data_IF_699440357192
#
_entry.id   IF_699440357192
#
_cell.length_a   1.000
_cell.length_b   1.000
_cell.length_c   1.000
_cell.angle_alpha   90.00
_cell.angle_beta   90.00
_cell.angle_gamma   90.00
#
_symmetry.space_group_name_H-M   'P 1'
#
loop_
_entity.id
_entity.type
_entity.pdbx_description
1 polymer ?
#
# COMPACT_ATOMS: atom_id res chain seq x y z
N UNK A 1 43.91 20.83 18.86
CA UNK A 1 43.14 19.98 19.62
C UNK A 1 41.60 20.14 19.96
N UNK A 2 40.75 21.29 19.10
CA UNK A 2 39.38 21.32 18.99
C UNK A 2 38.50 20.17 18.03
N UNK A 3 39.24 20.11 17.07
CA UNK A 3 39.15 19.13 15.77
C UNK A 3 38.85 17.62 16.09
N UNK A 4 40.01 17.05 17.18
CA UNK A 4 40.15 16.00 17.46
C UNK A 4 39.01 15.22 18.34
N UNK A 5 38.38 16.15 19.38
CA UNK A 5 37.50 16.22 20.14
C UNK A 5 36.02 15.60 19.70
N UNK A 6 35.87 17.16 18.08
CA UNK A 6 35.06 16.63 17.68
C UNK A 6 34.58 15.06 16.96
N UNK A 7 35.90 14.82 16.09
CA UNK A 7 35.97 13.64 15.43
C UNK A 7 35.59 12.77 16.23
N UNK A 8 36.24 12.22 18.01
CA UNK A 8 35.63 11.21 18.65
C UNK A 8 34.61 11.39 19.34
N UNK A 9 33.92 12.37 19.75
CA UNK A 9 32.19 12.49 19.93
C UNK A 9 31.60 11.76 18.86
N UNK A 10 31.73 12.42 17.27
CA UNK A 10 30.98 11.77 16.23
C UNK A 10 31.08 10.25 15.97
N UNK A 11 32.26 9.75 16.60
CA UNK A 11 32.36 8.35 16.24
C UNK A 11 31.86 7.39 17.50
N UNK A 12 32.13 8.37 18.59
CA UNK A 12 31.39 7.49 20.01
C UNK A 12 29.68 7.42 20.05
N UNK A 13 29.32 8.59 19.15
CA UNK A 13 27.74 8.56 18.76
C UNK A 13 27.81 7.64 17.60
N UNK A 14 28.23 7.85 16.80
CA UNK A 14 27.76 6.49 15.60
C UNK A 14 28.10 4.95 16.12
N UNK A 15 28.90 5.00 16.70
CA UNK A 15 29.04 3.04 17.40
C UNK A 15 28.19 3.38 18.58
N UNK A 16 27.71 4.42 19.24
CA UNK A 16 26.62 4.38 20.42
C UNK A 16 25.50 4.01 19.60
N UNK A 17 24.72 4.37 18.44
CA UNK A 17 23.70 4.40 17.60
C UNK A 17 23.28 3.09 16.94
N UNK A 18 24.90 2.46 16.06
CA UNK A 18 24.41 1.72 15.28
C UNK A 18 24.09 0.42 16.10
N UNK A 19 24.06 -0.15 17.44
CA UNK A 19 23.37 -1.53 18.49
C UNK A 19 21.96 -0.90 18.68
N UNK A 20 21.53 0.65 18.63
CA UNK A 20 19.72 0.39 18.58
C UNK A 20 19.72 0.63 17.80
N UNK A 21 18.80 -0.79 17.62
CA UNK A 21 17.26 -0.87 16.84
C UNK A 21 16.95 -0.76 15.18
N UNK A 22 18.17 -1.67 14.58
CA UNK A 22 16.87 -2.16 13.39
C UNK A 22 16.49 -2.99 14.00
N UNK A 23 15.33 -3.29 14.20
CA UNK A 23 14.27 -4.28 14.72
C UNK A 23 13.97 -4.58 13.60
N UNK A 24 14.58 -6.39 13.28
CA UNK A 24 14.17 -6.62 11.59
C UNK A 24 12.54 -7.07 12.12
N UNK A 25 11.83 -6.45 11.01
CA UNK A 25 10.27 -6.17 10.61
C UNK A 25 10.63 -7.63 10.21
N UNK A 26 9.63 -8.67 10.57
CA UNK A 26 9.41 -9.77 9.52
C UNK A 26 8.29 -9.51 8.56
N UNK A 27 8.30 -9.34 7.27
CA UNK A 27 6.99 -9.05 6.46
C UNK A 27 6.50 -10.36 5.80
N UNK A 28 5.25 -10.61 6.66
CA UNK A 28 4.85 -11.75 5.57
C UNK A 28 3.79 -11.65 4.88
N UNK A 29 3.61 -12.34 3.86
CA UNK A 29 2.90 -11.95 2.73
C UNK A 29 1.56 -13.28 3.04
N UNK A 30 0.78 -12.70 2.61
CA UNK A 30 -0.95 -13.38 3.19
C UNK A 30 -1.71 -13.92 1.91
N UNK A 31 -1.42 -13.18 0.56
CA UNK A 31 -2.30 -13.68 -0.28
C UNK A 31 -0.94 -14.44 -1.31
N UNK A 32 -1.53 -15.70 -1.83
CA UNK A 32 -0.94 -16.35 -2.39
C UNK A 32 -1.87 -16.85 -3.61
N UNK A 33 -0.30 -16.54 -4.67
CA UNK A 33 -0.55 -16.60 -5.95
C UNK A 33 -1.29 -15.52 -6.17
N UNK A 34 -0.82 -13.98 -5.44
CA UNK A 34 -1.23 -12.57 -6.14
C UNK A 34 -1.04 -11.82 -7.65
N UNK A 35 0.27 -12.79 -8.13
CA UNK A 35 0.87 -12.50 -9.79
C UNK A 35 0.08 -13.25 -10.25
N UNK A 36 -0.75 -13.99 -10.40
CA UNK A 36 -1.51 -14.72 -11.01
C UNK A 36 -0.68 -16.03 -12.31
N UNK A 37 0.66 -16.31 -11.76
CA UNK A 37 1.32 -16.96 -12.40
C UNK A 37 1.27 -18.72 -12.68
N UNK A 38 0.10 -18.97 -11.82
CA UNK A 38 -0.15 -20.25 -10.96
C UNK A 38 -1.88 -20.16 -11.82
N UNK A 39 -1.97 -19.27 -12.73
CA UNK A 39 -3.76 -19.14 -13.15
C UNK A 39 -4.67 -18.51 -11.82
N UNK A 40 -5.62 -19.23 -11.71
CA UNK A 40 -6.66 -18.58 -10.33
C UNK A 40 -6.79 -19.55 -9.57
N UNK A 41 -5.14 -20.25 -9.63
CA UNK A 41 -5.01 -21.81 -8.34
C UNK A 41 -5.14 -20.62 -6.98
N UNK A 42 -5.82 -21.02 -6.01
CA UNK A 42 -6.52 -20.26 -4.56
C UNK A 42 -6.89 -19.29 -4.56
N UNK A 43 -7.67 -18.90 -5.84
CA UNK A 43 -8.72 -17.84 -6.21
C UNK A 43 -9.81 -18.34 -6.49
N UNK A 44 -11.11 -18.08 -5.90
CA UNK A 44 -12.54 -18.64 -6.34
C UNK A 44 -13.17 -17.79 -6.99
N UNK A 45 -12.87 -17.99 -8.40
CA UNK A 45 -13.81 -16.90 -9.78
C UNK A 45 -15.33 -16.47 -9.47
N UNK A 46 -15.54 -15.45 -9.43
CA UNK A 46 -17.48 -15.78 -9.66
C UNK A 46 -17.42 -14.50 -10.68
N UNK A 47 -18.61 -14.57 -11.28
CA UNK A 47 -19.77 -13.85 -11.89
C UNK A 47 -21.00 -13.39 -11.44
N UNK A 48 -21.52 -12.18 -12.29
CA UNK A 48 -22.80 -11.59 -11.34
C UNK A 48 -23.63 -11.84 -12.35
N UNK A 49 -23.24 -12.68 -13.71
CA UNK A 49 -24.08 -12.86 -15.14
C UNK A 49 -23.42 -14.23 -15.48
N UNK A 50 -23.63 -15.22 -15.40
CA UNK A 50 -23.57 -16.82 -16.35
C UNK A 50 -23.14 -16.21 -17.15
N UNK A 51 -23.98 -15.80 -18.23
CA UNK A 51 -23.44 -15.19 -19.98
C UNK A 51 -23.19 -14.04 -20.70
N UNK A 52 -22.75 -13.24 -19.34
CA UNK A 52 -22.35 -11.79 -20.11
C UNK A 52 -21.68 -11.06 -18.89
N UNK A 53 -21.12 -11.97 -17.42
CA UNK A 53 -20.14 -11.37 -16.60
C UNK A 53 -18.90 -12.49 -16.84
N UNK A 54 -17.78 -12.13 -16.67
CA UNK A 54 -16.75 -12.95 -17.34
C UNK A 54 -15.34 -12.52 -16.55
N UNK A 55 -14.50 -13.81 -16.23
CA UNK A 55 -13.41 -13.40 -15.63
C UNK A 55 -12.01 -14.47 -16.70
N UNK A 56 -11.19 -14.51 -16.62
CA UNK A 56 -10.13 -15.01 -17.02
C UNK A 56 -8.75 -14.82 -16.96
N UNK A 57 -7.45 -15.95 -17.00
CA UNK A 57 -6.13 -15.50 -17.27
C UNK A 57 -5.76 -14.85 -18.61
N UNK A 58 -4.83 -13.61 -18.52
CA UNK A 58 -4.88 -13.88 -20.07
C UNK A 58 -3.39 -13.59 -20.18
N UNK A 59 -2.40 -13.52 -21.30
CA UNK A 59 -1.10 -13.00 -21.30
C UNK A 59 -0.99 -11.83 -22.29
N UNK A 60 -1.84 -11.26 -22.83
CA UNK A 60 -1.52 -10.44 -23.44
C UNK A 60 -1.94 -9.06 -22.97
N UNK A 61 -2.01 -8.86 -21.62
CA UNK A 61 -2.11 -7.21 -21.06
C UNK A 61 -1.54 -7.75 -19.85
N UNK A 62 -0.58 -7.70 -19.39
CA UNK A 62 0.12 -7.73 -17.66
C UNK A 62 1.10 -6.94 -17.14
N UNK A 63 1.25 -6.65 -15.99
CA UNK A 63 1.78 -5.46 -15.34
C UNK A 63 3.02 -6.36 -15.06
N UNK A 64 3.33 -7.76 -14.78
CA UNK A 64 4.67 -8.19 -14.55
C UNK A 64 4.72 -10.00 -15.14
N UNK A 65 5.25 -10.46 -14.56
CA UNK A 65 5.68 -12.15 -15.11
C UNK A 65 5.31 -12.66 -16.34
N UNK A 66 4.24 -13.21 -16.67
CA UNK A 66 3.83 -14.03 -17.87
C UNK A 66 2.34 -13.69 -17.98
N UNK A 67 1.59 -13.65 -16.81
CA UNK A 67 -0.08 -13.82 -16.98
C UNK A 67 -0.28 -12.21 -16.26
N UNK A 68 -1.69 -12.39 -16.14
CA UNK A 68 -2.72 -11.02 -15.24
C UNK A 68 -4.09 -12.11 -15.26
N UNK A 69 -4.99 -11.48 -14.78
CA UNK A 69 -6.65 -11.86 -14.64
C UNK A 69 -7.41 -10.53 -15.45
N UNK A 70 -7.75 -11.06 -16.31
CA UNK A 70 -8.97 -10.09 -17.23
C UNK A 70 -10.33 -10.37 -16.53
N UNK A 71 -11.29 -9.16 -16.05
CA UNK A 71 -12.40 -8.96 -15.47
C UNK A 71 -13.10 -8.53 -16.62
N UNK A 72 -14.19 -8.71 -16.77
CA UNK A 72 -14.62 -8.64 -18.37
C UNK A 72 -16.61 -8.51 -18.34
N UNK A 73 -17.39 -7.70 -19.03
CA UNK A 73 -18.57 -7.56 -19.50
C UNK A 73 -18.91 -7.64 -21.01
N UNK A 74 -19.83 -8.70 -21.53
CA UNK A 74 -19.96 -8.54 -22.83
C UNK A 74 -20.76 -7.70 -23.03
N UNK A 75 -21.36 -6.96 -24.03
CA UNK A 75 -22.29 -6.31 -24.30
C UNK A 75 -24.25 -7.08 -24.08
N UNK A 76 -25.12 -6.08 -23.76
CA UNK A 76 -26.26 -6.81 -24.72
C UNK A 76 -27.50 -5.93 -25.39
N UNK A 77 -27.52 -6.38 -26.51
CA UNK A 77 -28.37 -5.48 -26.77
C UNK A 77 -30.00 -5.03 -26.58
N UNK A 78 -30.36 -5.47 -25.48
CA UNK A 78 -31.42 -5.22 -24.89
C UNK A 78 -31.67 -5.61 -23.48
N UNK A 79 -30.84 -4.87 -22.38
CA UNK A 79 -31.22 -5.57 -21.02
C UNK A 79 -31.87 -3.94 -20.54
N UNK A 80 -32.47 -3.87 -19.55
CA UNK A 80 -32.87 -2.70 -19.07
C UNK A 80 -31.31 -2.69 -17.62
N UNK A 81 -31.31 -1.33 -17.67
CA UNK A 81 -29.90 -0.80 -16.47
C UNK A 81 -30.45 -1.69 -15.30
N UNK A 82 -30.93 -2.84 -15.18
CA UNK A 82 -30.97 -3.26 -14.02
C UNK A 82 -29.93 -3.92 -13.53
N UNK A 83 -29.12 -4.87 -14.69
CA UNK A 83 -28.98 -6.44 -14.26
C UNK A 83 -27.59 -6.13 -14.04
N UNK A 84 -26.73 -6.45 -13.24
CA UNK A 84 -25.25 -6.34 -12.32
C UNK A 84 -24.82 -7.63 -13.67
N UNK A 85 -23.25 -7.21 -13.86
CA UNK A 85 -23.00 -8.40 -15.21
C UNK A 85 -21.33 -8.16 -14.65
N UNK A 86 -20.29 -8.86 -15.05
CA UNK A 86 -18.99 -8.89 -14.92
C UNK A 86 -18.97 -9.71 -13.82
N UNK A 87 -17.56 -9.95 -13.65
CA UNK A 87 -16.87 -10.54 -12.74
C UNK A 87 -15.80 -10.29 -11.58
N UNK A 88 -15.42 -11.71 -11.13
CA UNK A 88 -14.05 -11.31 -9.85
C UNK A 88 -13.23 -12.71 -9.52
N UNK A 89 -12.65 -12.04 -8.48
CA UNK A 89 -12.29 -13.68 -7.65
C UNK A 89 -12.04 -13.14 -6.19
N UNK A 90 -12.48 -14.31 -5.79
CA UNK A 90 -11.79 -13.69 -4.17
C UNK A 90 -10.95 -15.36 -3.39
N UNK A 91 -9.93 -14.65 -2.67
CA UNK A 91 -9.24 -15.41 -1.96
C UNK A 91 -9.68 -15.50 -0.05
N UNK A 92 -10.00 -16.43 0.59
CA UNK A 92 -10.03 -16.55 1.67
C UNK A 92 -8.49 -16.48 2.36
N UNK A 93 -8.16 -15.69 3.49
CA UNK A 93 -6.92 -15.63 4.20
C UNK A 93 -7.56 -15.78 5.37
N UNK A 94 -7.09 -17.19 5.95
CA UNK A 94 -7.26 -17.85 7.53
C UNK A 94 -6.59 -16.47 8.52
N UNK A 95 -6.13 -15.96 8.89
CA UNK A 95 -5.20 -16.04 10.35
C UNK A 95 -5.91 -15.34 11.54
N UNK A 96 -4.68 -15.09 12.63
CA UNK A 96 -4.92 -14.40 13.92
C UNK A 96 -4.13 -13.27 14.34
N UNK A 97 -4.39 -12.47 12.87
CA UNK A 97 -3.32 -11.17 13.04
C UNK A 97 -3.92 -10.08 14.02
N UNK A 98 -3.55 -9.44 14.58
CA UNK A 98 -3.68 -8.57 15.49
C UNK A 98 -3.25 -7.30 15.25
N UNK A 99 -4.50 -6.13 15.35
CA UNK A 99 -3.99 -4.50 15.49
C UNK A 99 -4.37 -4.18 13.86
N UNK A 100 -4.69 -5.16 13.20
CA UNK A 100 -4.76 -4.92 11.37
C UNK A 100 -3.74 -4.34 10.91
N UNK A 101 -2.36 -4.26 11.34
CA UNK A 101 -0.95 -3.93 10.76
C UNK A 101 -1.02 -4.37 9.25
N UNK A 102 -1.85 -4.29 8.49
CA UNK A 102 -1.64 -4.87 7.05
C UNK A 102 -1.92 -3.60 5.76
N UNK A 103 -0.32 -4.03 5.23
CA UNK A 103 -1.02 -3.12 3.66
C UNK A 103 -1.21 -4.09 2.60
N UNK A 104 -2.08 -3.97 2.20
CA UNK A 104 -2.62 -3.76 0.76
C UNK A 104 -2.03 -3.73 -0.12
N UNK A 105 -1.72 -4.13 -1.39
CA UNK A 105 -1.55 -3.49 -2.54
C UNK A 105 -1.62 -4.40 -4.02
N UNK A 106 -2.30 -3.80 -4.89
CA UNK A 106 -2.10 -3.97 -6.06
C UNK A 106 -2.10 -3.86 -7.40
N UNK A 107 -1.79 -3.58 -8.43
CA UNK A 107 -2.17 -2.94 -9.93
C UNK A 107 -3.30 -3.29 -10.74
N UNK A 108 -4.06 -2.13 -11.14
CA UNK A 108 -4.88 -2.42 -11.97
C UNK A 108 -4.63 -1.18 -13.01
N UNK A 109 -5.17 -2.23 -14.35
CA UNK A 109 -5.36 -1.30 -15.17
C UNK A 109 -7.05 -1.33 -15.67
N UNK A 110 -7.30 -0.29 -15.49
CA UNK A 110 -9.06 -0.20 -15.94
C UNK A 110 -9.21 0.32 -17.51
N UNK A 111 -9.83 -0.49 -18.76
CA UNK A 111 -10.27 -0.30 -19.54
C UNK A 111 -11.49 -0.40 -19.97
N UNK A 112 -12.29 0.72 -19.48
CA UNK A 112 -13.34 1.05 -19.91
C UNK A 112 -13.44 2.62 -20.90
N UNK A 113 -14.09 2.32 -22.17
CA UNK A 113 -14.27 2.76 -23.12
C UNK A 113 -15.60 4.20 -22.87
N UNK A 114 -15.18 5.54 -23.05
CA UNK A 114 -15.81 6.27 -23.00
C UNK A 114 -16.18 6.74 -21.61
N UNK A 115 -17.17 7.47 -21.33
CA UNK A 115 -17.58 8.05 -20.02
C UNK A 115 -17.92 6.59 -19.30
N UNK A 116 -17.71 6.58 -18.12
CA UNK A 116 -17.94 5.38 -17.33
C UNK A 116 -18.94 6.17 -16.19
N UNK A 117 -20.04 5.85 -16.91
CA UNK A 117 -21.50 6.43 -15.76
C UNK A 117 -22.26 4.80 -15.18
N UNK A 118 -21.64 4.03 -15.42
CA UNK A 118 -22.35 2.18 -14.97
C UNK A 118 -21.48 1.44 -14.81
N UNK A 119 -19.81 1.52 -14.46
CA UNK A 119 -18.61 0.35 -14.48
C UNK A 119 -18.20 0.52 -13.33
N UNK A 120 -17.93 -0.25 -12.08
CA UNK A 120 -17.14 -0.35 -10.60
C UNK A 120 -16.19 -1.15 -10.75
N UNK A 121 -15.14 -0.70 -10.66
CA UNK A 121 -13.82 -1.67 -10.84
C UNK A 121 -13.40 -1.34 -9.03
N UNK A 122 -12.86 -2.33 -8.53
CA UNK A 122 -12.89 -2.05 -7.37
C UNK A 122 -12.35 -3.80 -6.55
N UNK A 123 -11.28 -3.09 -5.33
CA UNK A 123 -11.09 -4.27 -4.59
C UNK A 123 -11.78 -4.13 -3.17
N UNK A 124 -12.41 -5.43 -2.80
CA UNK A 124 -13.07 -5.46 -1.59
C UNK A 124 -12.46 -6.50 -0.14
N UNK A 125 -12.18 -6.03 1.05
CA UNK A 125 -11.43 -6.45 1.66
C UNK A 125 -12.62 -6.69 2.88
N UNK A 126 -13.35 -8.37 2.89
CA UNK A 126 -13.96 -8.11 4.40
C UNK A 126 -13.60 -9.00 5.28
N UNK A 127 -13.58 -8.57 6.32
CA UNK A 127 -12.97 -8.70 7.92
C UNK A 127 -14.12 -9.27 8.63
N UNK A 128 -14.14 -11.00 9.25
CA UNK A 128 -14.86 -11.29 10.31
C UNK A 128 -13.54 -10.71 11.26
N UNK A 129 -14.64 -10.33 12.46
CA UNK A 129 -13.37 -10.29 13.46
C UNK A 129 -14.11 -11.15 15.10
N UNK A 130 -13.04 -11.31 15.80
CA UNK A 130 -13.63 -12.77 16.67
C UNK A 130 -14.51 -12.36 17.78
N UNK A 131 -14.86 -10.84 17.75
CA UNK A 131 -15.81 -10.69 18.28
C UNK A 131 -17.34 -10.43 17.66
N UNK A 132 -17.20 -11.41 17.01
CA UNK A 132 -18.35 -11.80 15.90
C UNK A 132 -18.71 -10.18 14.62
N UNK A 133 -18.73 -9.23 14.90
CA UNK A 133 -18.48 -7.84 13.71
C UNK A 133 -17.75 -8.49 12.53
N UNK A 134 -18.49 -8.15 11.79
CA UNK A 134 -18.17 -8.58 10.23
C UNK A 134 -17.69 -6.47 9.73
N UNK A 135 -16.78 -6.11 8.74
CA UNK A 135 -16.06 -4.96 8.32
C UNK A 135 -16.14 -4.84 7.00
N UNK A 136 -16.53 -4.34 5.85
CA UNK A 136 -16.31 -4.31 4.65
C UNK A 136 -15.30 -3.00 3.87
N UNK A 137 -14.12 -3.16 3.62
CA UNK A 137 -13.40 -2.12 3.27
C UNK A 137 -13.76 -2.05 1.84
N UNK A 138 -14.20 -1.14 0.81
CA UNK A 138 -13.65 -1.08 -0.22
C UNK A 138 -13.27 -0.02 -0.85
N UNK A 139 -12.34 -0.61 -2.14
CA UNK A 139 -11.65 0.38 -2.49
C UNK A 139 -11.66 0.58 -4.39
N UNK A 140 -12.13 1.51 -4.50
CA UNK A 140 -12.73 1.97 -5.91
C UNK A 140 -11.77 2.64 -6.95
N UNK A 141 -11.61 1.62 -7.83
CA UNK A 141 -10.29 2.20 -8.95
C UNK A 141 -11.09 2.94 -9.91
N UNK A 142 -12.27 2.27 -10.73
CA UNK A 142 -13.01 3.35 -11.37
C UNK A 142 -14.68 3.02 -10.63
N UNK A 143 -15.41 4.34 -10.46
CA UNK A 143 -16.61 4.64 -9.70
C UNK A 143 -17.92 4.82 -10.64
N UNK A 144 -18.83 4.20 -10.76
CA UNK A 144 -20.33 4.86 -11.65
C UNK A 144 -21.31 5.10 -10.50
N UNK A 145 -21.60 6.68 -10.32
CA UNK A 145 -23.00 6.54 -9.35
C UNK A 145 -23.66 5.00 -9.50
N UNK A 146 -24.24 5.01 -8.54
CA UNK A 146 -25.56 4.08 -8.49
C UNK A 146 -26.27 3.59 -9.27
N UNK A 147 -26.26 2.93 -10.42
CA UNK A 147 -27.74 3.48 -11.87
C UNK A 147 -29.23 3.44 -10.95
N UNK A 148 -29.95 3.54 -11.45
CA UNK A 148 -31.09 3.74 -10.16
C UNK A 148 -31.32 2.58 -10.36
N UNK A 149 -32.14 2.12 -8.65
CA UNK A 149 -32.25 0.53 -8.85
C UNK A 149 -31.29 -0.50 -7.96
N UNK A 150 -30.27 0.36 -8.00
CA UNK A 150 -29.27 -0.15 -7.05
C UNK A 150 -29.28 0.82 -6.08
N UNK A 151 -30.48 0.60 -5.64
CA UNK A 151 -31.05 1.03 -3.77
C UNK A 151 -29.97 -0.01 -2.55
N UNK A 152 -28.92 0.56 -2.29
CA UNK A 152 -27.85 0.10 -1.62
C UNK A 152 -26.62 -0.78 -2.15
N UNK A 153 -25.65 -0.20 -2.60
CA UNK A 153 -24.56 0.16 -2.41
C UNK A 153 -24.47 0.78 -1.03
N UNK A 154 -24.52 -0.20 0.00
CA UNK A 154 -24.91 0.32 1.58
C UNK A 154 -23.93 0.84 1.86
N UNK A 155 -24.22 2.37 1.29
CA UNK A 155 -23.71 3.64 2.14
C UNK A 155 -23.37 3.45 3.36
N UNK A 156 -23.93 2.47 4.34
CA UNK A 156 -23.59 1.59 5.40
C UNK A 156 -21.82 2.15 5.64
N UNK A 157 -21.57 2.79 7.00
CA UNK A 157 -20.38 3.07 7.83
C UNK A 157 -18.77 2.66 7.11
N UNK A 158 -18.90 1.80 6.55
CA UNK A 158 -18.08 1.21 6.19
C UNK A 158 -17.54 0.95 4.54
N UNK A 159 -17.61 1.77 4.12
CA UNK A 159 -17.29 2.07 2.41
C UNK A 159 -16.27 3.10 2.59
N UNK A 160 -14.85 3.08 2.25
CA UNK A 160 -13.74 3.95 1.82
C UNK A 160 -13.80 4.29 0.43
N UNK A 161 -14.29 5.61 0.20
CA UNK A 161 -13.92 5.69 -1.51
C UNK A 161 -12.87 6.32 -1.49
N UNK A 162 -11.84 5.44 -2.38
CA UNK A 162 -10.81 6.06 -3.31
C UNK A 162 -11.05 6.06 -4.71
N UNK A 163 -11.00 7.62 -5.52
CA UNK A 163 -11.09 7.80 -6.51
C UNK A 163 -9.81 8.36 -7.03
N UNK A 164 -9.24 7.81 -7.29
CA UNK A 164 -7.77 7.68 -8.33
C UNK A 164 -8.32 9.41 -9.19
N UNK A 165 -7.53 10.54 -8.57
CA UNK A 165 -7.46 11.92 -8.92
C UNK A 165 -7.01 12.42 -10.11
N UNK A 166 -6.27 11.28 -11.15
CA UNK A 166 -6.62 11.45 -12.43
C UNK A 166 -7.97 10.75 -12.80
N UNK A 167 -8.75 10.52 -12.40
CA UNK A 167 -9.77 10.64 -12.43
C UNK A 167 -11.28 11.65 -12.12
N UNK A 168 -10.89 12.75 -11.11
CA UNK A 168 -11.51 13.83 -10.55
C UNK A 168 -11.78 14.72 -11.88
N UNK A 169 -10.26 14.75 -12.76
CA UNK A 169 -10.60 16.09 -13.91
C UNK A 169 -11.21 16.07 -14.82
N UNK A 170 -12.30 15.16 -15.17
CA UNK A 170 -13.62 15.11 -15.89
C UNK A 170 -14.32 15.82 -15.67
N UNK A 171 -13.31 17.36 -16.20
CA UNK A 171 -14.48 18.61 -16.12
C UNK A 171 -15.77 18.37 -17.64
N UNK A 172 -16.93 19.05 -17.12
CA UNK A 172 -18.16 18.78 -18.16
C UNK A 172 -17.34 19.43 -19.36
N UNK A 173 -17.29 18.65 -20.22
CA UNK A 173 -16.87 18.54 -21.47
C UNK A 173 -16.28 19.56 -22.50
N UNK A 174 -14.92 19.81 -22.20
CA UNK A 174 -14.44 20.28 -23.04
C UNK A 174 -14.15 20.50 -24.17
N UNK A 175 -14.62 22.22 -24.83
CA UNK A 175 -14.41 21.94 -26.33
C UNK A 175 -14.05 20.71 -27.47
N UNK A 176 -14.87 20.27 -28.28
CA UNK A 176 -14.62 19.26 -29.01
C UNK A 176 -13.35 19.25 -29.57
N UNK A 177 -12.87 20.28 -30.22
CA UNK A 177 -11.57 20.45 -30.29
C UNK A 177 -10.09 20.60 -29.47
N UNK A 178 -10.57 20.43 -28.75
CA UNK A 178 -9.21 20.03 -27.41
C UNK A 178 -8.81 18.75 -26.90
N UNK A 179 -7.61 18.33 -27.18
CA UNK A 179 -7.13 16.87 -26.98
C UNK A 179 -7.46 16.71 -25.81
N UNK A 180 -7.94 15.87 -24.95
CA UNK A 180 -8.46 15.45 -23.96
C UNK A 180 -6.99 14.90 -23.44
N UNK A 181 -6.57 15.30 -22.44
CA UNK A 181 -5.19 14.66 -21.52
C UNK A 181 -5.95 13.21 -21.92
N UNK A 182 -4.73 12.41 -22.20
CA UNK A 182 -5.20 10.60 -21.66
C UNK A 182 -5.36 10.97 -20.06
N UNK A 183 -6.58 10.61 -19.87
CA UNK A 183 -7.20 10.21 -18.69
C UNK A 183 -6.08 9.08 -18.57
N UNK A 184 -6.06 8.79 -17.27
CA UNK A 184 -5.51 7.38 -16.37
C UNK A 184 -6.20 6.11 -16.76
N UNK A 185 -7.72 5.94 -18.00
CA UNK A 185 -7.88 4.81 -18.03
C UNK A 185 -7.05 4.47 -19.34
N UNK A 186 -6.77 3.16 -19.18
CA UNK A 186 -5.72 2.48 -20.01
C UNK A 186 -4.59 2.21 -19.37
N UNK A 187 -3.75 3.26 -18.10
CA UNK A 187 -2.75 2.44 -17.64
C UNK A 187 -2.72 1.97 -16.25
N UNK A 188 -1.64 1.15 -16.40
CA UNK A 188 -1.37 0.78 -15.07
C UNK A 188 -0.68 1.27 -14.05
N UNK A 189 -1.92 0.79 -12.79
CA UNK A 189 -1.81 2.09 -11.59
C UNK A 189 -1.19 1.43 -10.16
N UNK A 190 -0.35 1.68 -9.69
CA UNK A 190 -0.14 0.43 -8.27
C UNK A 190 -1.14 2.03 -7.19
N UNK A 191 -1.79 0.63 -6.47
CA UNK A 191 -2.55 0.95 -5.21
C UNK A 191 -2.01 0.32 -3.94
N UNK A 192 -1.83 0.93 -2.82
CA UNK A 192 -0.65 0.93 -1.84
C UNK A 192 -2.13 1.44 -1.03
N UNK A 193 -2.55 0.64 0.54
CA UNK A 193 -3.50 0.96 1.54
C UNK A 193 -2.80 0.54 2.69
N UNK A 194 -2.61 1.18 4.10
CA UNK A 194 -2.64 1.10 4.73
C UNK A 194 -3.93 0.52 5.79
N UNK A 195 -4.14 -0.99 6.17
CA UNK A 195 -6.14 -1.21 6.32
C UNK A 195 -6.50 -0.79 7.68
N UNK A 196 -4.29 -0.65 8.68
CA UNK A 196 -4.94 -0.02 9.84
C UNK A 196 -5.62 1.31 10.03
N UNK A 197 -4.57 2.33 9.34
CA UNK A 197 -5.22 3.53 9.08
C UNK A 197 -7.23 3.55 8.45
N UNK A 198 -7.04 2.94 7.60
CA UNK A 198 -8.44 2.68 6.96
C UNK A 198 -9.11 2.68 8.00
N UNK A 199 -8.86 1.60 8.65
CA UNK A 199 -10.13 1.28 9.79
C UNK A 199 -10.53 2.20 10.62
N UNK A 200 -9.42 2.31 11.07
CA UNK A 200 -9.15 3.64 12.21
C UNK A 200 -9.82 4.96 11.79
N UNK A 201 -9.60 5.25 10.57
CA UNK A 201 -10.99 6.55 10.18
C UNK A 201 -12.00 6.84 10.46
N UNK A 202 -12.91 5.22 10.22
CA UNK A 202 -13.75 4.94 10.44
C UNK A 202 -14.56 4.32 11.77
N UNK A 203 -13.66 3.52 12.02
CA UNK A 203 -14.24 2.44 13.18
C UNK A 203 -13.48 2.73 14.75
N UNK A 204 -12.73 3.63 14.52
CA UNK A 204 -11.46 3.98 15.76
C UNK A 204 -10.55 2.99 15.74
N UNK A 205 -9.72 3.16 17.01
CA UNK A 205 -8.28 2.45 16.99
C UNK A 205 -8.30 0.97 17.25
N UNK A 206 -7.84 0.31 16.02
CA UNK A 206 -7.75 -1.14 16.05
C UNK A 206 -7.00 -1.85 16.86
N UNK A 207 -6.11 -1.51 17.93
CA UNK A 207 -5.57 -1.99 19.35
C UNK A 207 -6.55 -2.74 19.72
N UNK A 208 -6.05 -4.42 19.89
CA UNK A 208 -6.93 -5.55 20.38
C UNK A 208 -8.01 -5.87 19.71
N UNK A 209 -7.81 -5.61 18.48
CA UNK A 209 -8.96 -6.08 17.22
C UNK A 209 -8.05 -7.50 16.85
N UNK A 210 -8.92 -8.23 17.09
CA UNK A 210 -8.38 -9.87 16.48
C UNK A 210 -9.08 -10.09 15.40
N UNK A 211 -8.62 -10.32 14.13
CA UNK A 211 -8.79 -10.63 13.05
C UNK A 211 -8.97 -12.08 12.66
N UNK A 212 -10.07 -12.41 12.55
CA UNK A 212 -10.65 -14.47 12.66
C UNK A 212 -10.51 -15.07 10.81
N UNK A 213 -10.82 -13.91 10.13
CA UNK A 213 -11.27 -14.63 8.59
C UNK A 213 -10.62 -13.57 8.09
N UNK A 214 -10.27 -13.34 7.08
CA UNK A 214 -10.01 -12.33 5.56
C UNK A 214 -10.72 -12.66 4.33
N UNK A 215 -11.28 -12.15 3.58
CA UNK A 215 -11.71 -12.37 2.22
C UNK A 215 -11.20 -10.97 1.64
N UNK A 216 -9.78 -11.47 0.55
CA UNK A 216 -9.86 -10.58 -0.44
C UNK A 216 -10.76 -10.67 -1.79
N UNK A 217 -10.93 -9.80 -2.12
CA UNK A 217 -11.70 -9.47 -3.49
C UNK A 217 -11.26 -8.60 -4.68
N UNK A 218 -11.62 -9.23 -5.80
CA UNK A 218 -11.57 -7.72 -7.06
C UNK A 218 -12.45 -8.09 -7.64
N UNK A 219 -12.95 -7.45 -8.40
CA UNK A 219 -14.17 -7.69 -9.60
C UNK A 219 -14.25 -6.01 -10.53
N UNK A 220 -15.00 -6.20 -11.71
CA UNK A 220 -15.68 -5.17 -12.27
C UNK A 220 -16.64 -5.84 -12.35
N UNK A 221 -17.40 -5.03 -12.30
CA UNK A 221 -19.07 -4.56 -12.60
C UNK A 221 -19.41 -3.82 -13.33
N UNK A 222 -20.45 -4.03 -14.10
CA UNK A 222 -21.42 -2.74 -14.71
C UNK A 222 -23.24 -3.36 -15.01
N UNK A 223 -23.80 -2.15 -15.45
CA UNK A 223 -25.08 -2.21 -15.60
C UNK A 223 -25.39 -1.39 -17.10
N UNK A 224 -24.32 -1.50 -17.57
CA UNK A 224 -24.40 -1.15 -19.25
C UNK A 224 -24.55 -1.84 -20.04
N UNK A 225 -25.75 -1.66 -20.89
CA UNK A 225 -25.69 -2.51 -21.89
C UNK A 225 -24.73 -2.54 -23.08
N UNK A 226 -24.55 -1.46 -23.21
CA UNK A 226 -23.86 -1.17 -24.57
C UNK A 226 -22.29 -1.00 -24.56
N UNK A 227 -21.62 -1.27 -23.40
CA UNK A 227 -20.21 -1.03 -23.00
C UNK A 227 -19.35 -2.44 -22.46
N UNK A 228 -18.61 -2.84 -23.51
CA UNK A 228 -17.35 -3.86 -22.97
C UNK A 228 -16.26 -3.57 -22.12
N UNK A 229 -16.61 -2.83 -20.21
CA UNK A 229 -15.59 -2.85 -19.84
C UNK A 229 -14.45 -3.64 -19.45
N UNK A 230 -13.83 -3.47 -19.09
CA UNK A 230 -12.40 -4.46 -19.13
C UNK A 230 -11.26 -4.12 -18.02
N UNK A 231 -11.34 -4.64 -16.82
CA UNK A 231 -10.22 -4.90 -16.03
C UNK A 231 -9.25 -5.55 -15.85
N UNK A 232 -7.67 -5.26 -15.73
CA UNK A 232 -7.07 -6.43 -15.42
C UNK A 232 -6.33 -6.35 -14.44
N UNK A 233 -5.99 -7.31 -13.60
CA UNK A 233 -5.31 -7.47 -11.87
C UNK A 233 -3.83 -7.97 -12.23
N UNK A 234 -3.22 -7.18 -11.43
CA UNK A 234 -2.03 -8.45 -10.80
C UNK A 234 -1.41 -7.97 -10.17
N UNK A 235 -0.36 -8.62 -9.29
CA UNK A 235 0.46 -8.30 -8.11
C UNK A 235 -0.41 -7.94 -6.86
N UNK A 236 -1.53 -8.59 -6.85
CA UNK A 236 -2.18 -8.34 -5.12
C UNK A 236 -1.69 -8.88 -3.92
N UNK A 237 -1.36 -8.20 -3.78
CA UNK A 237 -0.36 -8.50 -2.09
C UNK A 237 -0.73 -8.11 -1.00
N UNK A 238 -0.79 -9.08 0.23
CA UNK A 238 -1.15 -8.01 1.10
C UNK A 238 -0.28 -8.82 2.44
N UNK A 239 0.59 -7.77 2.94
CA UNK A 239 1.47 -7.61 3.81
C UNK A 239 1.10 -7.54 4.82
N UNK A 240 1.56 -8.50 6.49
CA UNK A 240 1.71 -8.52 7.80
C UNK A 240 2.85 -7.89 8.23
N UNK A 241 3.61 -6.42 8.80
CA UNK A 241 4.08 -6.26 9.17
C UNK A 241 4.14 -6.89 10.87
N UNK A 242 4.54 -7.54 11.33
CA UNK A 242 4.57 -8.15 12.97
C UNK A 242 6.08 -7.44 13.01
N UNK A 243 5.71 -6.61 14.06
CA UNK A 243 6.69 -6.62 15.16
C UNK A 243 6.89 -8.01 16.14
N UNK A 244 8.81 -7.78 15.68
CA UNK A 244 9.28 -9.17 16.18
C UNK A 244 9.14 -8.54 17.77
N UNK A 245 7.97 -9.30 18.42
CA UNK A 245 8.56 -9.22 19.74
C UNK A 245 10.39 -9.53 20.47
N UNK A 246 10.32 -8.40 20.78
CA UNK A 246 11.92 -8.01 21.18
C UNK A 246 12.28 -9.30 22.57
N UNK A 247 13.24 -10.35 21.97
CA UNK A 247 13.21 -10.88 22.58
C UNK A 247 13.33 -11.09 24.29
N UNK A 248 12.26 -11.42 24.83
CA UNK A 248 12.33 -10.92 26.08
C UNK A 248 13.52 -11.58 27.08
N UNK A 249 14.28 -10.69 27.67
CA UNK A 249 15.23 -10.70 28.54
C UNK A 249 15.20 -12.29 29.03
N UNK A 250 16.56 -13.21 28.88
CA UNK A 250 16.42 -14.24 29.44
C UNK A 250 15.86 -14.38 30.83
N UNK A 251 15.01 -14.80 31.28
CA UNK A 251 14.30 -14.49 32.50
C UNK A 251 15.21 -15.71 33.29
N UNK A 252 16.12 -15.09 34.05
CA UNK A 252 16.81 -15.39 35.20
C UNK A 252 16.13 -15.89 36.02
N UNK A 253 16.14 -17.58 35.48
CA UNK A 253 15.13 -18.89 36.81
C UNK A 253 16.09 -18.84 37.99
N UNK A 254 14.95 -17.95 39.09
CA UNK A 254 15.32 -18.34 40.05
C UNK A 254 14.64 -19.81 40.38
N UNK A 255 15.89 -20.72 40.74
CA UNK A 255 15.49 -21.83 41.36
C UNK A 255 14.59 -22.03 41.83
N UNK A 256 13.55 -23.25 40.99
CA UNK A 256 12.19 -23.74 41.72
C UNK A 256 12.50 -24.42 42.83
N UNK A 257 11.65 -24.61 43.85
CA UNK A 257 11.85 -25.75 44.66
C UNK A 257 11.25 -26.63 44.66
N UNK A 258 11.98 -28.09 44.80
CA UNK A 258 11.57 -29.35 44.08
C UNK A 258 9.81 -29.91 44.72
N UNK A 259 8.85 -29.98 43.23
CA UNK A 259 7.75 -30.71 43.99
C UNK A 259 7.82 -32.72 44.08
N UNK A 260 7.39 -32.64 44.96
CA UNK A 260 7.26 -34.59 45.88
C UNK A 260 6.60 -34.86 44.68
N UNK A 261 6.33 -36.22 44.15
CA UNK A 261 6.13 -37.43 43.18
C UNK A 261 4.74 -37.55 44.20
N UNK A 262 3.25 -37.85 42.99
CA UNK A 262 2.30 -38.42 43.28
C UNK A 262 1.99 -39.50 42.16
N UNK A 263 2.49 -40.59 42.57
CA UNK A 263 1.62 -42.29 42.18
C UNK A 263 0.82 -42.15 40.95
N UNK A 264 1.31 -42.69 39.95
CA UNK A 264 0.91 -43.47 39.06
C UNK A 264 -0.60 -44.31 39.14
N UNK A 265 -1.51 -44.14 37.99
CA UNK A 265 -2.58 -44.81 38.48
C UNK A 265 -3.26 -44.97 36.89
N UNK A 266 -2.91 -46.85 36.71
CA UNK A 266 -2.73 -46.93 34.93
C UNK A 266 -4.62 -47.54 34.72
N UNK A 267 -5.60 -46.74 34.06
CA UNK A 267 -6.63 -47.28 33.47
C UNK A 267 -6.32 -47.49 32.04
N UNK A 268 -6.66 -48.94 31.31
CA UNK A 268 -6.49 -49.22 30.09
C UNK A 268 -8.00 -48.90 29.47
N UNK A 269 -8.23 -48.27 28.02
CA UNK A 269 -9.08 -49.36 27.39
C UNK A 269 -9.59 -48.39 26.02
N UNK A 270 -9.52 -49.21 25.07
CA UNK A 270 -9.87 -49.31 23.81
C UNK A 270 -10.23 -48.26 22.36
N UNK A 271 -9.58 -48.92 21.63
CA UNK A 271 -9.88 -48.61 19.83
C UNK A 271 -11.24 -48.35 19.42
N UNK A 272 -11.60 -47.75 18.18
CA UNK A 272 -11.72 -48.34 17.35
C UNK A 272 -11.38 -47.08 16.17
N UNK A 273 -10.69 -47.80 15.30
CA UNK A 273 -10.03 -47.86 14.05
C UNK A 273 -11.60 -46.83 13.36
N UNK A 274 -10.87 -46.09 12.08
CA UNK A 274 -11.82 -45.63 11.14
C UNK A 274 -10.41 -44.65 10.19
N UNK A 275 -10.40 -46.17 8.76
CA UNK A 275 -9.41 -45.63 8.07
C UNK A 275 -9.93 -44.49 7.07
N UNK A 276 -8.72 -43.59 6.45
CA UNK A 276 -8.92 -42.55 5.59
C UNK A 276 -7.95 -42.03 5.06
N UNK A 277 -8.08 -43.02 3.70
CA UNK A 277 -6.52 -43.02 2.73
C UNK A 277 -6.48 -41.30 2.33
N UNK A 278 -5.48 -41.47 2.95
CA UNK A 278 -4.24 -39.77 2.52
C UNK A 278 -3.04 -40.47 1.59
N UNK A 279 -3.61 -39.62 0.24
CA UNK A 279 -2.82 -39.91 -0.95
C UNK A 279 -1.49 -38.45 -0.07
N UNK A 280 -0.03 -38.78 -0.68
CA UNK A 280 0.84 -38.29 -0.58
C UNK A 280 1.07 -36.66 -1.25
N UNK A 281 1.78 -36.14 -0.39
CA UNK A 281 1.86 -34.86 -0.55
C UNK A 281 3.18 -35.03 -1.05
N UNK A 282 3.87 -34.36 -2.33
CA UNK A 282 4.10 -34.15 -3.12
C UNK A 282 5.59 -32.99 -2.71
N UNK A 283 6.65 -32.99 -1.47
CA UNK A 283 7.40 -32.27 -1.08
C UNK A 283 8.59 -31.29 -2.19
N UNK A 284 8.01 -30.55 -2.53
CA UNK A 284 8.85 -29.67 -3.48
C UNK A 284 10.36 -29.22 -2.75
N UNK A 285 11.62 -29.35 -3.04
CA UNK A 285 12.73 -28.72 -1.82
C UNK A 285 12.83 -27.21 -1.96
N UNK A 286 12.86 -26.72 -1.24
CA UNK A 286 13.72 -25.81 -0.52
C UNK A 286 14.27 -25.06 -1.71
N UNK A 287 13.58 -23.59 -2.12
CA UNK A 287 14.69 -22.73 -2.95
C UNK A 287 15.70 -21.91 -2.06
N UNK A 288 16.69 -22.22 -2.74
CA UNK A 288 17.74 -21.71 -1.97
C UNK A 288 17.68 -19.90 -2.28
N UNK A 289 17.00 -19.51 -1.85
CA UNK A 289 16.95 -18.05 -2.00
C UNK A 289 17.69 -17.13 -0.86
N UNK A 290 19.53 -17.38 -0.98
CA UNK A 290 20.31 -16.71 -0.04
C UNK A 290 21.80 -15.98 -0.73
N UNK A 291 21.36 -15.30 -2.26
CA UNK A 291 22.68 -14.62 -2.14
C UNK A 291 22.61 -13.24 -2.74
N UNK A 292 21.35 -12.35 -2.66
CA UNK A 292 20.99 -11.70 -3.56
C UNK A 292 21.45 -10.60 -2.43
N UNK A 293 20.62 -11.08 -1.09
CA UNK A 293 21.01 -9.92 -0.09
C UNK A 293 22.29 -8.92 0.45
N UNK A 294 23.59 -9.89 0.10
CA UNK A 294 24.98 -9.39 0.78
C UNK A 294 25.39 -8.59 0.03
N UNK A 295 25.11 -7.90 -1.10
CA UNK A 295 25.41 -6.76 -2.10
C UNK A 295 24.64 -5.28 -1.82
N UNK A 296 24.08 -5.15 -1.76
CA UNK A 296 22.72 -4.10 -1.11
C UNK A 296 23.41 -3.48 0.38
N UNK A 297 24.10 -4.04 1.30
CA UNK A 297 24.09 -3.42 2.61
C UNK A 297 25.43 -2.63 2.62
N UNK A 298 26.34 -2.81 1.82
CA UNK A 298 27.91 -2.02 1.48
C UNK A 298 27.45 -0.95 0.58
N UNK A 299 26.78 -0.79 -0.28
CA UNK A 299 26.49 0.22 -1.14
C UNK A 299 25.70 1.27 -0.57
N UNK A 300 24.85 1.29 0.61
CA UNK A 300 24.41 2.70 1.33
C UNK A 300 24.91 3.12 1.89
N UNK A 301 25.84 2.48 2.69
CA UNK A 301 26.82 3.31 3.89
C UNK A 301 27.72 4.31 2.91
N UNK A 302 28.38 3.94 1.42
CA UNK A 302 28.89 4.73 0.66
C UNK A 302 28.42 5.29 0.31
N UNK A 303 27.24 5.87 -0.18
CA UNK A 303 26.15 6.81 -0.26
C UNK A 303 26.20 7.68 0.35
N UNK A 304 25.53 7.20 1.59
CA UNK A 304 25.08 8.13 2.63
C UNK A 304 26.37 9.08 3.30
N UNK A 305 27.78 8.08 3.48
CA UNK A 305 28.70 8.56 3.95
C UNK A 305 29.55 10.20 2.59
N UNK A 306 29.03 9.81 1.22
CA UNK A 306 29.12 10.60 -0.06
C UNK A 306 28.37 11.45 0.20
N UNK A 307 27.24 11.91 0.41
CA UNK A 307 26.51 12.87 0.76
C UNK A 307 26.43 13.73 1.79
N UNK A 308 27.28 13.17 2.85
CA UNK A 308 27.55 14.07 4.47
C UNK A 308 28.80 14.37 4.22
N UNK A 309 29.52 14.24 3.34
CA UNK A 309 30.82 14.94 3.03
C UNK A 309 30.46 16.07 1.82
N UNK A 310 29.65 16.52 0.73
CA UNK A 310 29.05 16.92 -0.16
C UNK A 310 28.15 17.96 1.23
N UNK A 311 27.70 17.52 1.78
CA UNK A 311 26.61 19.11 2.71
C UNK A 311 27.06 19.67 3.76
N UNK A 312 28.26 18.89 4.06
CA UNK A 312 29.72 19.75 4.57
C UNK A 312 30.75 20.66 3.85
N UNK A 313 30.49 20.15 2.61
CA UNK A 313 31.42 21.00 1.20
C UNK A 313 30.61 22.18 1.44
N UNK A 314 29.30 22.06 1.07
CA UNK A 314 28.62 23.04 0.73
C UNK A 314 27.88 24.01 1.89
N UNK A 315 28.07 23.60 2.84
CA UNK A 315 28.08 24.66 4.31
C UNK A 315 29.76 25.83 4.38
N UNK A 316 30.67 24.77 4.22
CA UNK A 316 31.59 25.61 4.16
C UNK A 316 31.96 26.32 2.96
N UNK A 317 31.62 26.15 2.00
CA UNK A 317 31.66 26.79 0.89
C UNK A 317 30.60 28.25 0.87
N UNK A 318 29.61 27.88 1.93
CA UNK A 318 28.26 28.86 1.59
C UNK A 318 28.99 29.98 3.01
N UNK A 319 29.68 29.80 4.20
CA UNK A 319 29.94 30.10 5.33
C UNK A 319 31.25 30.75 4.93
N UNK A 320 31.79 30.46 3.72
CA UNK A 320 33.27 31.50 3.37
C UNK A 320 32.58 32.52 2.56
N UNK A 321 31.41 32.55 1.62
CA UNK A 321 30.34 33.54 0.92
C UNK A 321 29.44 34.56 2.12
N UNK A 322 29.36 34.40 2.89
CA UNK A 322 28.25 35.08 4.00
C UNK A 322 29.37 36.19 4.82
N UNK A 323 30.66 36.59 4.19
CA UNK A 323 31.61 37.35 4.96
C UNK A 323 31.58 38.72 3.98
N UNK A 324 30.70 38.92 2.95
CA UNK A 324 30.31 40.33 2.52
C UNK A 324 29.36 40.20 2.26
N UNK A 325 28.11 40.54 3.36
CA UNK A 325 27.02 41.08 3.89
C UNK A 325 27.10 42.88 3.86
N UNK A 326 27.34 43.35 2.62
CA UNK A 326 27.28 45.09 2.34
C UNK A 326 25.95 44.94 2.71
N UNK A 327 25.61 46.35 3.36
CA UNK A 327 24.67 46.48 4.30
C UNK A 327 23.91 47.10 3.10
N UNK A 328 22.70 46.72 2.81
CA UNK A 328 21.77 47.61 1.58
C UNK A 328 21.40 48.13 2.45
N UNK A 329 20.51 49.91 2.20
CA UNK A 329 20.00 50.49 2.99
C UNK A 329 19.03 51.08 1.77
N UNK A 330 17.59 51.34 2.21
CA UNK A 330 17.05 51.51 1.06
C UNK A 330 16.43 53.10 1.48
N UNK A 331 15.83 53.77 0.03
CA UNK A 331 15.70 55.43 0.07
C UNK A 331 14.41 55.83 1.08
N UNK A 332 14.42 56.68 1.88
CA UNK A 332 13.45 57.05 2.69
C UNK A 332 12.08 57.66 1.84
N UNK A 333 12.15 58.33 0.89
CA UNK A 333 10.85 59.12 -0.08
C UNK A 333 10.83 57.98 -1.14
N UNK A 334 11.50 57.04 -1.94
CA UNK A 334 11.03 56.40 -3.16
C UNK A 334 11.15 55.17 -2.81
N UNK A 335 11.76 54.31 -1.48
CA UNK A 335 12.20 52.84 -1.06
C UNK A 335 12.97 52.49 -2.13
N UNK A 336 13.91 53.19 -3.12
CA UNK A 336 14.55 52.45 -3.85
C UNK A 336 16.18 52.07 -3.05
N UNK A 337 16.62 50.74 -3.20
CA UNK A 337 18.07 50.30 -2.90
C UNK A 337 18.84 51.29 -3.18
N UNK A 338 19.79 51.63 -2.13
CA UNK A 338 21.05 52.47 -2.19
C UNK A 338 22.14 52.02 -1.68
N UNK A 339 23.19 52.73 -2.07
CA UNK A 339 24.60 51.79 -1.48
C UNK A 339 24.36 52.39 -0.01
N UNK A 340 25.58 51.75 0.35
CA UNK A 340 25.71 52.22 2.22
C UNK A 340 26.18 53.75 2.21
N UNK A 341 26.93 54.03 1.23
CA UNK A 341 27.72 55.00 1.39
C UNK A 341 27.21 56.47 0.25
N UNK A 342 26.33 56.10 -0.18
CA UNK A 342 25.62 57.40 -0.75
C UNK A 342 24.73 58.60 -0.39
N UNK A 343 25.48 59.49 0.13
CA UNK A 343 24.49 60.75 0.56
C UNK A 343 23.00 61.04 -0.02
N UNK A 344 22.88 60.72 -1.61
CA UNK A 344 21.77 60.99 -1.85
C UNK A 344 21.35 59.37 -3.17
N UNK A 345 20.02 59.54 -3.12
CA UNK A 345 19.20 58.66 -3.96
C UNK A 345 19.40 58.80 -5.19
N UNK A 346 20.24 57.88 -6.27
CA UNK A 346 19.94 58.15 -7.47
C UNK A 346 18.93 58.06 -8.39
N UNK A 347 17.74 57.46 -7.39
CA UNK A 347 16.30 57.75 -8.47
C UNK A 347 15.18 58.90 -8.33
N UNK A 348 16.12 59.34 -7.07
CA UNK A 348 14.84 60.55 -6.77
C UNK A 348 15.39 62.00 -6.29
N UNK A 349 16.57 61.94 -6.17
CA UNK A 349 18.19 62.76 -6.18
C UNK A 349 17.63 63.61 -4.65
N UNK A 350 16.72 62.77 -3.63
CA UNK A 350 16.75 62.49 -2.39
C UNK A 350 18.04 62.60 -1.43
N UNK A 351 18.11 63.69 -0.77
CA UNK A 351 19.19 63.39 0.35
C UNK A 351 18.90 62.53 1.79
N UNK A 352 19.50 61.79 1.53
CA UNK A 352 19.45 60.51 2.68
C UNK A 352 20.25 61.19 4.07
N UNK A 353 19.40 61.55 4.98
CA UNK A 353 20.06 61.47 6.60
C UNK A 353 21.13 60.70 7.30
N UNK A 354 22.49 60.25 7.31
CA UNK A 354 23.44 59.24 7.19
C UNK A 354 23.27 58.99 8.79
#
# INVERSE_FOLDING_TARGET
MKLFKFVLILLILTAVYEPYLVSASSKTELIVNGDFESNLNEWEPYVYHETHGNIAITAGTKHSGSKSVRTWADPIPQSTYTLKRGGGATQIVQSNIKDLDMILSFWVLPAVAGRNDHTNIRTIIHMKLEDGRSINLSYYVAWAPPAVGEFLYNTSDNTIFFLLESMKDITPMPDPQTPQPESGIHQWTFIKRNLSNDFSSKHGNPQNIILKELVVSFELTTVSHLQTPDAFWDEISLIVETETSQPEPPITSTPKPEPSEPVITSTPTLDPSKSTTSTPYTTSPPIEENQLNVLTDNYGLIIITALIIITILVIAVRKKSQHKKESTKYCMNCGATIEAISDFCEQCGTKQES
#
